data_IF_850048384816
#
_entry.id   IF_850048384816
#
_cell.length_a   1.000
_cell.length_b   1.000
_cell.length_c   1.000
_cell.angle_alpha   90.00
_cell.angle_beta   90.00
_cell.angle_gamma   90.00
#
_symmetry.space_group_name_H-M   'P 1'
#
loop_
_entity.id
_entity.type
_entity.pdbx_description
1 polymer ?
#
# COMPACT_ATOMS: atom_id res chain seq x y z
N UNK A 1 -9.63 -9.88 -17.91
CA UNK A 1 -10.73 -10.80 -17.95
C UNK A 1 -11.08 -10.31 -16.07
N UNK A 2 -11.99 -10.23 -15.31
CA UNK A 2 -12.78 -9.65 -14.00
C UNK A 2 -13.40 -10.84 -13.51
N UNK A 3 -12.67 -11.04 -12.24
CA UNK A 3 -13.75 -11.46 -11.52
C UNK A 3 -14.31 -10.50 -10.42
N UNK A 4 -15.97 -10.45 -10.76
CA UNK A 4 -16.79 -9.46 -9.74
C UNK A 4 -17.72 -10.16 -8.14
N UNK A 5 -17.32 -9.76 -7.32
CA UNK A 5 -17.42 -10.06 -6.20
C UNK A 5 -18.72 -9.58 -5.14
N UNK A 6 -19.93 -9.58 -4.76
CA UNK A 6 -20.77 -9.20 -4.57
C UNK A 6 -22.35 -9.16 -4.73
N UNK A 7 -23.41 -8.31 -4.45
CA UNK A 7 -24.74 -9.27 -4.82
C UNK A 7 -24.84 -8.93 -6.42
N UNK A 8 -25.11 -10.41 -6.76
CA UNK A 8 -25.11 -10.68 -8.21
C UNK A 8 -26.86 -9.62 -8.83
N UNK A 9 -27.22 -9.23 -8.18
CA UNK A 9 -28.33 -8.52 -8.95
C UNK A 9 -28.02 -6.86 -9.14
N UNK A 10 -27.42 -6.35 -7.98
CA UNK A 10 -26.67 -5.11 -8.06
C UNK A 10 -25.74 -5.32 -8.96
N UNK A 11 -24.72 -6.03 -9.06
CA UNK A 11 -23.44 -6.33 -10.10
C UNK A 11 -24.06 -6.43 -11.68
N UNK A 12 -25.05 -6.85 -12.12
CA UNK A 12 -25.98 -7.05 -12.85
C UNK A 12 -26.43 -5.56 -13.74
N UNK A 13 -27.29 -5.31 -12.58
CA UNK A 13 -27.60 -4.14 -13.07
C UNK A 13 -26.62 -2.85 -13.22
N UNK A 14 -25.51 -2.65 -12.83
CA UNK A 14 -24.64 -1.43 -13.28
C UNK A 14 -23.99 -1.82 -14.15
N UNK A 15 -23.61 -3.29 -14.90
CA UNK A 15 -23.23 -3.73 -15.89
C UNK A 15 -23.89 -3.54 -17.02
N UNK A 16 -24.88 -3.84 -16.93
CA UNK A 16 -25.88 -3.20 -18.18
C UNK A 16 -26.43 -1.77 -18.31
N UNK A 17 -26.32 -1.25 -16.73
CA UNK A 17 -25.96 0.28 -17.02
C UNK A 17 -25.60 1.24 -18.10
N UNK A 18 -23.84 0.37 -17.86
CA UNK A 18 -22.88 0.66 -18.17
C UNK A 18 -22.63 0.18 -19.85
N UNK A 19 -23.33 -0.65 -20.06
CA UNK A 19 -22.70 -1.60 -21.66
C UNK A 19 -22.21 -2.45 -21.45
N UNK A 20 -21.56 -3.21 -20.28
CA UNK A 20 -19.97 -3.88 -20.24
C UNK A 20 -20.39 -5.40 -20.25
N UNK A 21 -19.50 -5.37 -21.96
CA UNK A 21 -19.67 -6.49 -22.52
C UNK A 21 -19.83 -8.00 -21.81
N UNK A 22 -20.17 -9.19 -21.83
CA UNK A 22 -20.24 -10.19 -20.84
C UNK A 22 -19.11 -10.83 -20.68
N UNK A 23 -18.38 -10.78 -22.02
CA UNK A 23 -16.90 -11.69 -22.42
C UNK A 23 -15.70 -11.32 -21.38
N UNK A 24 -15.88 -10.40 -20.83
CA UNK A 24 -14.91 -9.19 -19.84
C UNK A 24 -14.73 -9.64 -18.24
N UNK A 25 -16.40 -10.42 -17.99
CA UNK A 25 -16.12 -10.52 -16.39
C UNK A 25 -17.01 -11.78 -16.12
N UNK A 26 -16.81 -12.51 -15.22
CA UNK A 26 -17.39 -13.55 -13.87
C UNK A 26 -18.40 -12.94 -12.92
N UNK A 27 -19.57 -13.65 -12.27
CA UNK A 27 -20.25 -12.80 -11.10
C UNK A 27 -20.08 -14.19 -10.26
N UNK A 28 -19.51 -13.82 -9.07
CA UNK A 28 -19.81 -14.37 -7.79
C UNK A 28 -20.43 -13.78 -6.78
N UNK A 29 -21.88 -14.46 -6.48
CA UNK A 29 -22.51 -13.82 -5.53
C UNK A 29 -22.18 -13.89 -4.35
N UNK A 30 -22.05 -12.56 -3.64
CA UNK A 30 -22.06 -12.78 -2.27
C UNK A 30 -22.91 -11.65 -1.26
N UNK A 31 -23.91 -12.20 -0.75
CA UNK A 31 -24.65 -11.69 0.31
C UNK A 31 -24.11 -10.53 1.26
N UNK A 32 -22.96 -11.40 1.76
CA UNK A 32 -22.75 -10.04 2.66
C UNK A 32 -21.51 -9.21 2.49
N UNK A 33 -21.73 -8.03 3.27
CA UNK A 33 -20.65 -7.08 2.84
C UNK A 33 -20.28 -6.85 3.78
N UNK A 34 -18.57 -5.90 3.75
CA UNK A 34 -18.10 -5.55 5.07
C UNK A 34 -18.62 -4.18 4.98
N UNK A 35 -19.01 -3.33 6.43
CA UNK A 35 -19.71 -2.62 6.61
C UNK A 35 -17.90 -1.46 6.96
N UNK A 36 -18.41 0.31 6.28
CA UNK A 36 -17.25 1.05 6.49
C UNK A 36 -17.09 1.21 8.04
N UNK A 37 -17.94 1.12 8.85
CA UNK A 37 -18.34 1.31 10.13
C UNK A 37 -17.57 0.13 11.17
N UNK A 38 -17.38 -0.96 10.60
CA UNK A 38 -16.86 -2.29 11.13
C UNK A 38 -15.22 -1.46 11.30
N UNK A 39 -14.83 -2.15 12.57
CA UNK A 39 -13.81 -2.30 13.46
C UNK A 39 -12.87 -3.30 12.81
N UNK A 40 -11.31 -3.05 11.68
CA UNK A 40 -10.74 -4.41 11.71
C UNK A 40 -10.89 -5.79 12.61
N UNK A 41 -11.29 -5.62 13.96
CA UNK A 41 -11.47 -6.49 14.79
C UNK A 41 -12.28 -7.44 14.67
N UNK A 42 -13.44 -6.81 14.63
CA UNK A 42 -15.02 -7.29 14.63
C UNK A 42 -15.01 -8.03 12.99
N UNK A 43 -14.84 -7.29 11.98
CA UNK A 43 -14.58 -7.79 10.29
C UNK A 43 -13.60 -8.78 10.53
N UNK A 44 -12.50 -9.06 11.19
CA UNK A 44 -11.88 -10.42 11.09
C UNK A 44 -12.94 -11.42 11.63
N UNK A 45 -13.81 -11.64 12.18
CA UNK A 45 -15.06 -12.59 12.91
C UNK A 45 -15.93 -12.54 11.40
N UNK A 46 -16.12 -11.32 11.06
CA UNK A 46 -17.83 -11.40 10.34
C UNK A 46 -17.44 -11.38 8.95
N UNK A 47 -16.29 -10.94 8.33
CA UNK A 47 -15.88 -10.85 6.90
C UNK A 47 -15.87 -11.92 6.39
N UNK A 48 -15.66 -13.28 6.97
CA UNK A 48 -15.82 -14.68 6.39
C UNK A 48 -16.95 -14.85 5.40
N UNK A 49 -16.42 -14.85 4.00
CA UNK A 49 -18.05 -15.07 2.68
C UNK A 49 -18.66 -14.03 2.47
N UNK A 50 -17.75 -12.75 3.10
CA UNK A 50 -17.87 -11.21 2.26
C UNK A 50 -17.38 -11.36 0.65
N UNK A 51 -18.22 -10.35 0.48
CA UNK A 51 -16.87 -10.02 -1.34
C UNK A 51 -16.04 -9.81 -1.33
N UNK A 52 -15.68 -9.00 -0.06
CA UNK A 52 -14.44 -8.58 -0.09
C UNK A 52 -13.03 -9.78 0.49
N UNK A 53 -13.61 -10.47 1.07
CA UNK A 53 -13.14 -12.06 1.67
C UNK A 53 -12.87 -12.45 0.37
N UNK A 54 -14.07 -13.00 -0.29
CA UNK A 54 -14.31 -13.67 -1.25
C UNK A 54 -13.17 -13.18 -2.64
N UNK A 55 -13.16 -11.88 -2.82
CA UNK A 55 -12.00 -11.30 -4.05
C UNK A 55 -11.34 -11.38 -3.52
N UNK A 56 -10.38 -11.43 -2.17
CA UNK A 56 -8.70 -11.60 -1.78
C UNK A 56 -8.71 -12.91 -1.38
N UNK A 57 -9.26 -13.70 -1.35
CA UNK A 57 -8.95 -15.59 -1.50
C UNK A 57 -8.97 -16.33 -2.91
N UNK A 58 -9.38 -15.19 -3.78
CA UNK A 58 -9.73 -15.51 -5.14
C UNK A 58 -7.74 -15.74 -5.61
N UNK A 59 -7.45 -14.81 -4.95
CA UNK A 59 -6.02 -14.76 -5.40
C UNK A 59 -4.94 -16.01 -5.15
N UNK A 60 -5.40 -17.11 -4.13
CA UNK A 60 -5.18 -17.98 -3.32
C UNK A 60 -5.98 -19.26 -4.74
N UNK A 61 -7.12 -19.04 -4.40
CA UNK A 61 -7.79 -20.41 -5.68
C UNK A 61 -7.95 -20.30 -6.51
N UNK A 62 -7.88 -19.04 -6.98
CA UNK A 62 -8.41 -19.29 -8.34
C UNK A 62 -7.33 -17.93 -9.68
N UNK A 63 -6.80 -18.06 -8.63
CA UNK A 63 -5.29 -17.15 -9.54
C UNK A 63 -4.98 -16.29 -10.21
N UNK A 64 -6.02 -15.40 -9.54
CA UNK A 64 -6.50 -14.20 -9.64
C UNK A 64 -4.76 -13.06 -9.33
N UNK A 65 -4.63 -12.11 -10.39
CA UNK A 65 -3.19 -11.62 -9.56
C UNK A 65 -3.33 -10.38 -8.87
N UNK A 66 -4.55 -10.07 -8.64
CA UNK A 66 -4.75 -8.40 -8.24
C UNK A 66 -6.32 -8.14 -7.58
N UNK A 67 -6.26 -7.86 -6.42
CA UNK A 67 -7.68 -7.34 -6.18
C UNK A 67 -8.02 -5.97 -5.53
N UNK A 68 -9.01 -5.70 -6.14
CA UNK A 68 -9.55 -4.41 -5.97
C UNK A 68 -10.54 -4.57 -5.40
N UNK A 69 -10.54 -3.21 -4.33
CA UNK A 69 -11.29 -3.05 -3.30
C UNK A 69 -12.05 -1.56 -2.85
N UNK A 70 -13.24 -0.76 -3.27
CA UNK A 70 -13.28 0.21 -2.87
C UNK A 70 -14.53 0.75 -1.25
N UNK A 71 -14.23 -0.85 -0.64
CA UNK A 71 -14.41 -0.78 0.81
C UNK A 71 -13.76 -0.28 1.85
N UNK A 72 -13.83 -0.28 3.14
CA UNK A 72 -12.84 -0.13 4.32
C UNK A 72 -11.60 -0.83 3.84
N UNK A 73 -10.67 0.32 4.26
CA UNK A 73 -9.27 0.11 4.19
C UNK A 73 -8.36 -0.91 5.36
N UNK A 74 -9.10 -0.21 6.66
CA UNK A 74 -8.30 -1.35 7.62
C UNK A 74 -8.85 -2.71 7.72
N UNK A 75 -10.28 -2.91 7.14
CA UNK A 75 -10.09 -4.27 7.38
C UNK A 75 -10.00 -5.29 5.76
N UNK A 76 -10.11 -4.70 4.78
CA UNK A 76 -9.11 -4.58 3.59
C UNK A 76 -7.80 -5.54 3.98
N UNK A 77 -6.69 -4.42 4.49
CA UNK A 77 -5.22 -4.55 5.05
C UNK A 77 -5.55 -6.15 5.69
N UNK A 78 -6.13 -5.86 7.10
CA UNK A 78 -6.35 -7.35 7.60
C UNK A 78 -6.76 -8.30 7.40
N UNK A 79 -7.56 -8.14 6.47
CA UNK A 79 -7.94 -9.67 5.71
C UNK A 79 -6.80 -10.10 4.27
N UNK A 80 -6.58 -9.12 3.71
CA UNK A 80 -5.02 -9.67 3.13
C UNK A 80 -4.24 -9.90 3.58
N UNK A 81 -3.66 -9.28 5.21
CA UNK A 81 -2.85 -10.02 5.19
C UNK A 81 -2.64 -11.77 6.25
N UNK A 82 -4.09 -11.74 6.93
CA UNK A 82 -4.49 -12.93 6.86
C UNK A 82 -4.59 -13.98 5.85
N UNK A 83 -5.24 -14.04 4.67
CA UNK A 83 -5.16 -15.01 3.56
C UNK A 83 -3.84 -14.86 3.09
N UNK A 84 -3.58 -13.84 2.88
CA UNK A 84 -2.70 -13.63 1.96
C UNK A 84 -0.92 -14.25 2.12
N UNK A 85 -0.88 -13.52 3.44
CA UNK A 85 0.28 -13.69 4.19
C UNK A 85 1.23 -12.74 3.58
N UNK A 86 2.49 -12.71 4.23
CA UNK A 86 3.55 -11.91 3.75
C UNK A 86 4.78 -12.75 3.57
N UNK A 87 5.88 -12.46 2.23
CA UNK A 87 6.85 -12.96 1.97
C UNK A 87 7.86 -13.22 3.21
N UNK A 88 8.64 -14.35 3.12
CA UNK A 88 9.27 -14.71 4.13
C UNK A 88 10.16 -13.68 4.74
N UNK A 89 10.94 -13.03 3.56
CA UNK A 89 11.90 -11.62 4.45
C UNK A 89 11.51 -10.62 5.29
N UNK A 90 9.73 -10.32 4.80
CA UNK A 90 9.07 -8.95 5.17
C UNK A 90 8.41 -9.51 6.26
N UNK A 91 8.32 -9.03 7.25
CA UNK A 91 7.85 -8.83 8.47
C UNK A 91 6.54 -8.32 8.63
N UNK A 92 6.13 -7.35 7.73
CA UNK A 92 4.76 -5.86 7.97
C UNK A 92 4.81 -5.89 6.58
N UNK A 93 3.48 -6.25 6.17
CA UNK A 93 2.75 -5.43 5.18
C UNK A 93 2.92 -3.78 5.26
N UNK A 94 2.95 -2.52 3.89
CA UNK A 94 2.36 -1.36 4.15
C UNK A 94 1.47 -0.69 3.38
N UNK A 95 1.00 0.44 3.87
CA UNK A 95 -0.40 0.96 3.25
C UNK A 95 0.83 1.98 2.28
N UNK A 96 0.79 1.57 0.62
CA UNK A 96 1.41 2.76 -0.26
C UNK A 96 0.09 3.90 -1.02
N UNK A 97 0.61 4.45 -1.24
CA UNK A 97 -0.45 5.74 -1.34
C UNK A 97 0.47 6.43 -2.98
N UNK A 98 -0.38 6.80 -4.07
CA UNK A 98 0.61 7.38 -5.00
C UNK A 98 0.12 8.84 -4.65
N UNK A 99 1.15 9.74 -4.68
CA UNK A 99 1.20 11.34 -4.45
C UNK A 99 1.79 12.04 -5.42
N UNK A 100 0.85 13.12 -5.48
CA UNK A 100 1.36 13.48 -6.87
C UNK A 100 1.80 14.82 -6.77
N UNK A 101 3.30 15.36 -7.54
CA UNK A 101 4.07 15.92 -7.27
C UNK A 101 4.31 16.57 -8.48
N UNK A 102 5.19 17.97 -8.24
CA UNK A 102 5.90 18.91 -9.16
C UNK A 102 5.91 18.16 -10.65
N UNK A 103 6.59 17.14 -10.70
CA UNK A 103 7.56 16.20 -11.61
C UNK A 103 6.60 15.06 -12.08
N UNK A 104 5.79 14.54 -11.38
CA UNK A 104 4.87 13.11 -11.53
C UNK A 104 4.57 12.65 -10.39
N UNK A 105 4.95 11.60 -9.78
CA UNK A 105 3.72 10.75 -8.85
C UNK A 105 5.19 10.34 -7.49
N UNK A 106 4.82 10.52 -6.77
CA UNK A 106 6.00 9.72 -5.57
C UNK A 106 4.76 8.60 -5.47
N UNK A 107 5.90 7.28 -4.49
CA UNK A 107 5.51 6.03 -3.78
C UNK A 107 5.60 6.56 -2.24
N UNK A 108 4.14 7.02 -1.56
CA UNK A 108 4.50 7.56 0.12
C UNK A 108 4.23 5.98 0.58
N UNK A 109 4.75 5.45 2.01
CA UNK A 109 4.62 4.53 2.50
C UNK A 109 5.39 4.27 3.72
N UNK A 110 4.84 4.42 4.74
CA UNK A 110 3.52 3.98 5.30
C UNK A 110 2.43 4.85 5.62
N UNK A 111 1.31 4.94 5.05
CA UNK A 111 0.42 5.70 5.35
C UNK A 111 -0.63 5.13 6.60
N UNK A 112 -0.62 4.35 7.02
CA UNK A 112 -0.96 3.83 8.26
C UNK A 112 -1.62 2.97 8.84
N UNK A 113 -0.57 1.62 8.23
CA UNK A 113 -0.95 0.37 8.55
C UNK A 113 0.04 -0.42 10.10
N UNK A 114 1.17 0.50 10.11
CA UNK A 114 1.95 0.25 11.12
C UNK A 114 2.42 1.29 12.03
N UNK A 115 1.42 1.60 12.98
CA UNK A 115 1.79 2.84 14.46
C UNK A 115 3.20 2.93 14.32
N UNK A 116 3.81 1.81 15.07
CA UNK A 116 5.51 1.72 15.34
C UNK A 116 6.28 1.25 14.21
N UNK A 117 7.30 1.22 14.24
CA UNK A 117 8.13 0.38 12.98
C UNK A 117 9.54 0.22 14.10
N UNK A 118 10.26 -0.82 13.59
CA UNK A 118 11.39 -0.95 13.65
C UNK A 118 12.48 -0.53 12.15
N UNK A 119 13.93 -0.04 12.51
CA UNK A 119 14.62 0.00 11.23
C UNK A 119 14.39 -1.17 10.16
N UNK A 120 14.13 -2.12 10.69
CA UNK A 120 13.72 -3.55 9.54
C UNK A 120 12.32 -3.32 9.21
N UNK A 121 12.03 -2.99 9.66
CA UNK A 121 10.69 -2.95 9.02
C UNK A 121 10.64 -1.37 7.60
N UNK A 122 11.53 -0.52 8.15
CA UNK A 122 11.50 1.32 6.89
C UNK A 122 12.49 0.51 5.95
N UNK A 123 13.51 -0.37 6.48
CA UNK A 123 14.62 -1.07 5.01
C UNK A 123 13.16 -1.96 4.63
N UNK A 124 12.39 -2.76 4.85
CA UNK A 124 11.60 -3.19 4.13
C UNK A 124 10.22 -2.67 3.43
N UNK A 125 10.01 -1.71 3.73
CA UNK A 125 9.04 -0.59 3.01
C UNK A 125 9.83 -0.15 2.00
N UNK A 126 11.25 0.45 2.17
CA UNK A 126 12.48 1.15 1.12
C UNK A 126 12.36 -0.04 -0.05
N UNK A 127 12.23 -1.09 0.08
CA UNK A 127 12.69 -2.08 -1.01
C UNK A 127 11.46 -2.31 -1.71
N UNK A 128 10.14 -2.36 -0.85
CA UNK A 128 8.43 -2.35 -1.80
C UNK A 128 8.57 -1.14 -2.11
N UNK A 129 8.45 0.27 -1.62
CA UNK A 129 8.38 0.99 -2.25
C UNK A 129 9.08 1.56 -3.66
N UNK A 130 9.99 0.97 -3.73
CA UNK A 130 10.83 1.13 -4.75
C UNK A 130 10.85 -0.28 -6.04
N UNK A 131 10.54 -1.44 -5.56
CA UNK A 131 9.76 -1.99 -6.41
C UNK A 131 8.58 -1.58 -6.89
N UNK A 132 7.63 -1.37 -6.26
CA UNK A 132 6.33 -0.66 -6.40
C UNK A 132 6.24 0.60 -7.67
N UNK A 133 7.45 1.34 -7.76
CA UNK A 133 7.46 3.08 -8.25
C UNK A 133 8.19 2.19 -9.50
N UNK A 134 9.26 1.12 -9.72
CA UNK A 134 9.51 0.60 -10.55
C UNK A 134 8.65 -0.32 -11.20
N UNK A 135 7.59 -1.05 -11.00
CA UNK A 135 6.61 -1.60 -11.51
C UNK A 135 5.54 -0.67 -12.55
N UNK A 136 5.74 0.52 -11.60
CA UNK A 136 4.59 1.71 -12.08
C UNK A 136 5.71 2.30 -13.28
N UNK A 137 6.53 2.95 -13.23
CA UNK A 137 7.37 3.31 -13.96
C UNK A 137 9.01 2.74 -14.42
N UNK A 138 8.44 1.97 -15.63
CA UNK A 138 9.68 0.54 -15.85
C UNK A 138 10.81 1.49 -16.29
N UNK A 139 10.91 2.61 -16.60
CA UNK A 139 12.47 3.66 -17.23
C UNK A 139 12.72 4.30 -16.41
N UNK A 140 12.15 4.53 -15.11
CA UNK A 140 12.52 5.74 -13.73
C UNK A 140 12.94 4.75 -13.04
N UNK A 141 14.12 5.94 -12.21
CA UNK A 141 15.08 4.77 -11.20
C UNK A 141 14.47 5.01 -9.90
N UNK A 142 13.78 4.36 -8.89
CA UNK A 142 13.28 4.89 -7.83
C UNK A 142 14.71 5.69 -7.04
N UNK A 143 14.18 6.52 -6.67
CA UNK A 143 14.79 7.25 -5.03
C UNK A 143 13.79 7.44 -4.45
N UNK A 144 14.95 6.64 -3.26
CA UNK A 144 14.15 6.58 -1.95
C UNK A 144 14.57 7.64 -0.84
N UNK A 145 14.14 8.49 -0.42
CA UNK A 145 13.96 8.68 0.94
C UNK A 145 13.53 8.67 2.14
N UNK A 146 13.67 9.02 3.58
CA UNK A 146 13.37 8.27 4.77
C UNK A 146 12.40 9.78 5.27
N UNK A 147 11.34 10.28 5.29
CA UNK A 147 10.75 11.49 6.33
C UNK A 147 11.32 11.63 7.17
N UNK A 148 11.28 12.31 7.71
CA UNK A 148 12.36 13.05 8.52
C UNK A 148 11.62 14.87 9.03
N UNK A 149 12.50 14.92 10.43
CA UNK A 149 12.05 16.44 11.07
C UNK A 149 12.86 17.58 10.39
N UNK A 150 13.85 16.99 9.18
CA UNK A 150 15.44 18.10 8.88
C UNK A 150 15.85 16.92 8.12
N UNK A 151 16.96 17.25 7.01
CA UNK A 151 17.96 16.44 6.51
C UNK A 151 18.90 16.26 7.15
N UNK A 152 19.39 17.01 8.00
CA UNK A 152 20.98 16.38 8.42
C UNK A 152 21.23 14.89 9.15
N UNK A 153 21.73 13.77 8.95
CA UNK A 153 22.17 13.00 9.26
C UNK A 153 21.95 12.94 10.76
N UNK A 154 22.12 13.93 11.81
CA UNK A 154 22.09 13.45 12.54
C UNK A 154 20.70 13.84 13.61
N UNK A 155 19.76 14.32 12.66
CA UNK A 155 18.54 14.65 13.39
C UNK A 155 17.28 13.39 12.81
N UNK A 156 16.13 13.48 13.75
CA UNK A 156 15.28 12.67 13.98
C UNK A 156 15.69 11.37 15.21
N UNK A 157 14.75 10.35 15.09
CA UNK A 157 15.08 9.12 15.95
C UNK A 157 15.83 8.45 15.88
N UNK A 158 16.31 7.48 16.78
CA UNK A 158 17.50 6.85 16.63
C UNK A 158 17.40 5.21 15.76
N UNK A 159 15.89 5.43 15.27
CA UNK A 159 15.36 4.25 14.26
C UNK A 159 15.72 4.52 12.83
N UNK A 160 15.37 5.85 13.00
CA UNK A 160 15.73 6.80 11.48
C UNK A 160 17.03 6.86 11.25
N UNK A 161 18.08 7.00 12.30
CA UNK A 161 19.64 7.15 12.26
C UNK A 161 19.69 5.81 11.82
N UNK A 162 19.57 5.14 12.32
CA UNK A 162 19.95 3.41 12.17
C UNK A 162 19.67 3.10 10.61
N UNK A 163 18.29 3.18 10.25
CA UNK A 163 17.96 3.26 8.77
C UNK A 163 18.24 3.89 8.22
N UNK A 164 18.75 4.73 7.98
CA UNK A 164 19.59 5.54 7.21
C UNK A 164 21.30 5.18 6.86
N UNK A 165 21.27 4.55 7.76
CA UNK A 165 23.31 4.18 7.52
C UNK A 165 22.86 3.14 6.57
N UNK A 166 21.66 2.17 7.01
CA UNK A 166 21.84 0.78 6.49
C UNK A 166 21.33 0.80 5.00
N UNK A 167 20.28 1.72 4.97
CA UNK A 167 20.27 2.17 3.54
C UNK A 167 21.20 2.96 2.15
N UNK A 168 21.72 3.12 3.49
CA UNK A 168 23.26 4.09 2.50
C UNK A 168 24.20 3.15 2.05
N UNK A 169 23.89 1.66 2.44
CA UNK A 169 25.23 0.89 2.22
C UNK A 169 24.52 -0.25 1.26
N UNK A 170 22.90 -0.49 1.60
CA UNK A 170 22.02 -1.12 0.55
C UNK A 170 21.82 -0.35 -0.58
N UNK A 171 21.62 0.48 -0.74
CA UNK A 171 21.41 1.25 -1.83
C UNK A 171 22.70 1.06 -3.66
N UNK A 172 23.95 1.24 -2.10
CA UNK A 172 25.32 0.61 -2.96
C UNK A 172 25.30 -0.32 -4.23
N UNK A 173 24.53 -1.35 -4.09
CA UNK A 173 24.00 -3.11 -4.66
C UNK A 173 22.79 -2.83 -5.25
N UNK A 174 21.49 -1.99 -4.82
CA UNK A 174 20.35 -2.23 -4.81
C UNK A 174 19.83 -1.86 -6.17
N UNK A 175 18.28 -1.80 -6.49
CA UNK A 175 18.21 -1.14 -7.41
C UNK A 175 17.35 0.19 -7.41
N UNK A 176 17.88 0.74 -6.54
CA UNK A 176 17.43 2.11 -6.14
C UNK A 176 18.45 2.94 -5.67
N UNK A 177 18.55 4.52 -5.99
CA UNK A 177 18.79 5.24 -5.21
C UNK A 177 18.33 5.84 -3.73
N UNK A 178 19.26 6.00 -2.77
CA UNK A 178 18.98 6.58 -1.21
C UNK A 178 19.40 8.05 -1.28
N UNK A 179 18.46 9.05 -1.04
CA UNK A 179 18.81 10.36 -1.41
C UNK A 179 18.53 10.62 0.39
N UNK A 180 19.09 9.79 0.95
CA UNK A 180 18.75 10.58 2.68
C UNK A 180 17.54 10.98 3.04
N UNK A 181 17.49 11.37 3.89
CA UNK A 181 16.21 12.57 4.56
C UNK A 181 15.51 13.50 3.96
N UNK A 182 13.79 13.34 4.02
CA UNK A 182 13.72 14.40 3.36
C UNK A 182 12.58 15.39 4.47
N UNK A 183 12.05 16.19 4.27
CA UNK A 183 10.96 16.99 5.44
C UNK A 183 9.99 17.18 4.80
N UNK A 184 9.00 16.98 5.46
CA UNK A 184 7.02 17.41 5.01
C UNK A 184 7.24 18.34 3.69
N UNK A 185 7.93 19.39 3.71
CA UNK A 185 7.24 20.30 2.67
C UNK A 185 7.79 20.10 1.52
N UNK A 186 8.84 19.18 1.55
CA UNK A 186 9.67 18.56 -0.13
C UNK A 186 8.74 17.42 -0.22
N UNK A 187 7.95 16.68 0.30
CA UNK A 187 6.97 15.72 0.09
C UNK A 187 6.79 15.49 -1.90
N UNK A 188 6.09 17.11 -1.96
CA UNK A 188 5.93 17.44 -3.06
C UNK A 188 6.37 18.05 -4.76
N UNK A 189 7.65 18.46 -4.18
CA UNK A 189 8.82 19.03 -4.95
C UNK A 189 9.16 17.71 -6.00
N UNK A 190 9.21 16.35 -5.99
CA UNK A 190 9.35 14.80 -6.63
C UNK A 190 10.82 14.83 -7.00
N UNK A 191 11.84 15.70 -5.85
CA UNK A 191 13.30 15.16 -5.74
C UNK A 191 13.67 13.70 -5.29
N UNK A 192 12.67 13.01 -4.69
CA UNK A 192 12.69 11.84 -4.50
C UNK A 192 11.50 11.13 -4.81
N UNK A 193 11.17 9.95 -5.41
CA UNK A 193 10.18 9.33 -5.95
C UNK A 193 9.12 8.23 -5.33
N UNK A 194 9.96 7.83 -3.89
CA UNK A 194 9.58 6.83 -2.63
C UNK A 194 9.89 7.56 -1.41
N UNK A 195 8.74 7.63 -0.49
CA UNK A 195 9.01 8.65 0.34
C UNK A 195 8.79 7.32 1.38
N UNK A 196 9.31 7.18 2.80
CA UNK A 196 8.97 6.31 3.75
C UNK A 196 9.22 6.47 4.95
N UNK A 197 7.97 6.23 6.02
CA UNK A 197 7.71 6.34 6.80
C UNK A 197 7.02 5.41 7.87
N UNK A 198 7.47 5.85 9.19
CA UNK A 198 6.42 5.01 9.54
C UNK A 198 4.93 5.48 9.47
N UNK A 199 3.81 4.20 9.74
CA UNK A 199 2.05 4.51 10.16
C UNK A 199 1.67 5.95 10.78
N UNK A 200 2.07 6.04 11.45
CA UNK A 200 1.86 7.31 12.54
C UNK A 200 2.14 8.48 11.98
N UNK A 201 3.45 8.78 11.17
CA UNK A 201 3.64 9.92 10.80
C UNK A 201 3.45 10.05 9.27
N UNK A 202 3.41 8.67 8.28
CA UNK A 202 2.68 8.79 7.21
C UNK A 202 0.92 9.05 7.11
N UNK A 203 0.13 8.34 8.19
CA UNK A 203 -1.13 9.21 8.21
C UNK A 203 -1.66 10.23 8.35
N UNK A 204 -0.73 11.03 9.64
CA UNK A 204 -0.93 12.80 9.64
C UNK A 204 -0.48 13.07 8.78
N UNK A 205 0.37 12.86 8.11
CA UNK A 205 1.03 13.15 6.31
C UNK A 205 -0.16 13.50 5.52
N UNK A 206 -1.10 12.26 5.49
CA UNK A 206 -1.89 12.28 4.14
C UNK A 206 -3.36 12.50 4.55
N UNK A 207 -3.40 12.80 6.15
CA UNK A 207 -4.60 13.60 6.75
C UNK A 207 -4.57 15.09 6.83
N UNK A 208 -2.95 15.16 6.87
CA UNK A 208 -2.84 16.73 6.40
C UNK A 208 -3.04 17.55 4.79
N UNK A 209 -2.86 16.79 4.11
CA UNK A 209 -2.84 16.91 2.57
C UNK A 209 -4.31 16.83 2.19
N UNK A 210 -5.00 15.77 2.65
CA UNK A 210 -6.39 15.97 2.42
C UNK A 210 -7.42 17.17 2.56
#
# INVERSE_FOLDING_TARGET
>A
FFNLYGDKKLIEGELEKNNIPKDFYEIFHSSTVVSDEETPLTAIKNSKDSSMWNSINSQIISNSKITLSAGNTGVLFVVSRMLLKTIETVSKPALAGLWPNEKNMNVVLDLGANIECDDKNLIDFSEMGAALYKALFPNDTPKVALLNIGSEEIKGTEILKKTYIKLKEISKYGDFKFNGFIEGNKITLGESNVIVTDGFSGNIALKTAE
#
